data_IF_809155110370
#
_entry.id   IF_809155110370
#
_cell.length_a   1.000
_cell.length_b   1.000
_cell.length_c   1.000
_cell.angle_alpha   90.00
_cell.angle_beta   90.00
_cell.angle_gamma   90.00
#
_symmetry.space_group_name_H-M   'P 1'
#
loop_
_entity.id
_entity.type
_entity.pdbx_description
1 polymer ?
#
# COMPACT_ATOMS: atom_id res chain seq x y z
N UNK A 1 -50.57 -17.03 -8.84
CA UNK A 1 -49.99 -18.14 -8.86
C UNK A 1 -48.95 -16.90 -8.37
N UNK A 2 -48.55 -16.55 -6.66
CA UNK A 2 -47.09 -15.76 -6.04
C UNK A 2 -46.36 -16.28 -6.00
N UNK A 3 -45.40 -16.39 -6.20
CA UNK A 3 -43.79 -16.12 -6.42
C UNK A 3 -43.26 -15.15 -5.62
N UNK A 4 -43.60 -15.30 -4.29
CA UNK A 4 -42.05 -14.43 -3.42
C UNK A 4 -40.88 -14.98 -3.58
N UNK A 5 -39.85 -13.48 -3.63
CA UNK A 5 -38.49 -14.02 -3.81
C UNK A 5 -38.31 -14.44 -2.13
N UNK A 6 -37.32 -15.30 -2.17
CA UNK A 6 -36.78 -16.27 -1.05
C UNK A 6 -35.55 -14.93 -0.27
N UNK A 7 -36.04 -14.56 0.87
CA UNK A 7 -35.32 -13.64 1.70
C UNK A 7 -33.87 -14.54 2.24
N UNK A 8 -32.64 -14.39 1.48
CA UNK A 8 -31.55 -15.16 1.97
C UNK A 8 -30.71 -14.32 3.24
N UNK A 9 -31.25 -15.81 3.98
CA UNK A 9 -31.00 -15.53 5.75
C UNK A 9 -29.16 -15.14 5.65
N UNK A 10 -28.65 -14.07 6.54
CA UNK A 10 -27.37 -13.74 6.67
C UNK A 10 -27.23 -14.46 8.23
N UNK A 11 -26.92 -15.64 8.32
CA UNK A 11 -26.50 -16.83 9.17
C UNK A 11 -25.33 -16.27 10.29
N UNK A 12 -25.87 -14.96 11.21
CA UNK A 12 -24.57 -14.15 12.10
C UNK A 12 -24.08 -15.65 13.33
N UNK A 13 -22.68 -16.27 12.55
CA UNK A 13 -21.81 -17.10 13.71
C UNK A 13 -21.36 -15.76 14.19
N UNK A 14 -22.15 -16.07 15.80
CA UNK A 14 -21.04 -15.38 16.79
C UNK A 14 -19.63 -16.55 16.78
N UNK A 15 -18.36 -16.03 17.10
CA UNK A 15 -17.69 -16.84 16.74
C UNK A 15 -16.75 -16.69 18.30
N UNK A 16 -16.17 -18.23 18.58
CA UNK A 16 -15.39 -18.21 19.48
C UNK A 16 -13.96 -18.29 18.94
N UNK A 17 -13.10 -17.48 20.28
CA UNK A 17 -11.79 -17.32 19.42
C UNK A 17 -10.98 -18.42 19.24
N UNK A 18 -10.76 -18.97 17.85
CA UNK A 18 -10.13 -19.81 16.95
C UNK A 18 -9.70 -18.89 15.87
N UNK A 19 -8.19 -18.83 15.66
CA UNK A 19 -7.60 -18.30 14.27
C UNK A 19 -8.47 -19.50 13.78
N UNK A 20 -8.94 -18.50 12.37
CA UNK A 20 -10.41 -18.88 11.36
C UNK A 20 -9.24 -20.14 10.10
N UNK A 21 -8.97 -21.03 10.11
CA UNK A 21 -7.99 -22.11 9.47
C UNK A 21 -8.23 -21.79 8.56
N UNK A 22 -8.94 -21.17 7.88
CA UNK A 22 -9.15 -21.46 5.78
C UNK A 22 -9.28 -19.75 5.56
N UNK A 23 -8.95 -18.62 6.25
CA UNK A 23 -8.55 -17.45 5.88
C UNK A 23 -7.50 -16.72 6.26
N UNK A 24 -6.98 -16.09 5.31
CA UNK A 24 -5.51 -14.76 5.42
C UNK A 24 -5.99 -14.11 6.29
N UNK A 25 -4.84 -14.27 6.95
CA UNK A 25 -4.66 -13.45 8.72
C UNK A 25 -4.02 -12.27 8.61
N UNK A 26 -3.69 -11.49 9.21
CA UNK A 26 -2.19 -10.17 9.26
C UNK A 26 -2.29 -10.39 11.08
N UNK A 27 -2.57 -10.35 11.98
CA UNK A 27 -2.54 -9.95 13.50
C UNK A 27 -3.84 -10.63 14.16
N UNK A 28 -3.21 -10.77 15.14
CA UNK A 28 -4.60 -11.89 16.21
C UNK A 28 -4.97 -10.40 17.00
N UNK A 29 -6.30 -11.08 17.49
CA UNK A 29 -5.85 -9.84 18.83
C UNK A 29 -4.91 -9.64 19.68
N UNK A 30 -5.12 -8.47 20.66
CA UNK A 30 -4.18 -8.37 21.18
C UNK A 30 -4.34 -9.27 22.81
N UNK A 31 -3.24 -9.35 23.25
CA UNK A 31 -3.82 -10.26 24.80
C UNK A 31 -2.82 -9.76 25.76
N UNK A 32 -3.30 -8.90 26.79
CA UNK A 32 -2.23 -8.49 28.10
C UNK A 32 -2.00 -9.94 28.86
N UNK A 33 -0.53 -10.04 28.92
CA UNK A 33 0.10 -10.96 29.34
C UNK A 33 1.62 -10.37 30.17
N UNK A 34 1.66 -10.32 31.22
CA UNK A 34 2.72 -10.30 32.22
C UNK A 34 4.06 -10.62 31.42
N UNK A 35 4.78 -10.05 30.96
CA UNK A 35 6.07 -10.07 30.16
C UNK A 35 7.50 -9.58 30.42
N UNK A 36 8.88 -10.12 30.75
CA UNK A 36 9.53 -9.92 31.45
C UNK A 36 10.62 -8.80 30.51
N UNK A 37 10.51 -7.94 30.33
CA UNK A 37 11.12 -7.05 29.42
C UNK A 37 12.11 -6.90 30.08
N UNK A 38 13.25 -7.29 30.64
CA UNK A 38 13.95 -7.01 30.62
C UNK A 38 15.68 -7.93 29.71
N UNK A 39 14.15 -8.98 28.97
CA UNK A 39 15.00 -9.80 27.84
C UNK A 39 15.19 -8.70 26.36
N UNK A 40 14.29 -7.79 26.70
CA UNK A 40 14.62 -6.72 25.16
C UNK A 40 14.85 -5.58 25.54
N UNK A 41 14.62 -5.03 26.61
CA UNK A 41 15.20 -4.04 27.28
C UNK A 41 15.96 -3.21 28.52
N UNK A 42 17.29 -3.52 28.65
CA UNK A 42 17.57 -3.40 29.80
C UNK A 42 17.65 -2.33 30.99
N UNK A 43 17.21 -2.64 31.98
CA UNK A 43 16.53 -2.03 33.10
C UNK A 43 15.10 -1.46 33.63
N UNK A 44 14.73 -2.30 32.73
CA UNK A 44 12.67 -2.39 32.56
C UNK A 44 12.60 -3.76 33.36
N UNK A 45 11.65 -4.06 34.87
CA UNK A 45 10.97 -4.97 34.88
C UNK A 45 9.65 -5.52 34.23
N UNK A 46 9.58 -6.98 34.63
CA UNK A 46 8.39 -7.37 34.56
C UNK A 46 6.98 -6.10 34.33
N UNK A 47 6.53 -6.29 33.49
CA UNK A 47 5.03 -5.25 33.40
C UNK A 47 4.43 -6.18 32.13
N UNK A 48 2.97 -5.41 32.53
CA UNK A 48 1.77 -5.96 31.29
C UNK A 48 2.15 -5.56 30.40
N UNK A 49 2.42 -6.54 29.01
CA UNK A 49 2.54 -6.00 27.38
C UNK A 49 1.27 -6.50 27.12
N UNK A 50 1.00 -6.30 25.61
CA UNK A 50 0.08 -6.58 24.72
C UNK A 50 1.16 -7.29 24.14
N UNK A 51 0.44 -8.93 23.80
CA UNK A 51 0.85 -9.69 22.57
C UNK A 51 0.25 -10.36 21.56
N UNK A 52 1.00 -9.65 20.55
CA UNK A 52 -0.21 -10.15 19.51
C UNK A 52 0.20 -11.42 18.69
N UNK A 53 0.13 -12.32 18.02
CA UNK A 53 0.35 -13.18 16.82
C UNK A 53 -0.08 -11.87 15.76
N UNK A 54 1.48 -12.13 14.74
CA UNK A 54 1.39 -11.91 13.16
C UNK A 54 2.00 -13.02 12.24
N UNK A 55 1.24 -12.09 10.95
CA UNK A 55 1.12 -13.21 9.68
C UNK A 55 2.81 -12.98 9.02
N UNK A 56 3.38 -13.88 8.41
CA UNK A 56 4.65 -13.46 7.42
C UNK A 56 4.12 -12.01 6.78
N UNK A 57 3.20 -12.13 6.62
CA UNK A 57 2.44 -10.82 5.57
C UNK A 57 2.88 -9.75 6.59
N UNK A 58 2.33 -9.76 7.45
CA UNK A 58 1.97 -8.84 8.79
C UNK A 58 3.97 -8.53 8.98
N UNK A 59 4.68 -9.36 9.35
CA UNK A 59 5.77 -9.07 9.47
C UNK A 59 6.85 -8.42 8.47
N UNK A 60 6.50 -8.64 7.39
CA UNK A 60 6.90 -8.40 5.82
C UNK A 60 6.54 -6.85 6.00
N UNK A 61 4.90 -6.65 5.75
CA UNK A 61 4.51 -4.94 6.04
C UNK A 61 5.17 -3.71 7.29
N UNK A 62 5.46 -4.81 8.50
CA UNK A 62 5.91 -3.82 9.43
C UNK A 62 7.62 -4.07 9.97
N UNK A 63 8.40 -5.07 8.66
CA UNK A 63 9.72 -4.60 8.84
C UNK A 63 10.43 -3.59 8.27
N UNK A 64 11.67 -2.84 9.32
CA UNK A 64 11.58 -1.47 9.18
C UNK A 64 13.10 -1.67 8.09
N UNK A 65 13.67 -2.87 7.73
CA UNK A 65 14.44 -3.55 6.87
C UNK A 65 14.74 -2.82 5.09
N UNK A 66 15.50 -2.67 4.47
CA UNK A 66 15.47 -2.53 3.44
C UNK A 66 15.33 -3.83 2.74
N UNK A 67 14.36 -3.08 1.37
CA UNK A 67 13.99 -4.83 0.00
C UNK A 67 14.30 -4.51 -0.68
N UNK A 68 14.80 -5.04 -1.69
CA UNK A 68 14.94 -5.01 -3.21
C UNK A 68 13.38 -5.72 -3.76
N UNK A 69 12.78 -4.57 -4.78
CA UNK A 69 11.91 -4.83 -5.32
C UNK A 69 12.07 -4.55 -7.03
N UNK A 70 11.85 -5.37 -7.75
CA UNK A 70 11.70 -5.25 -9.15
C UNK A 70 11.08 -4.36 -9.87
N UNK A 71 11.38 -3.29 -10.74
CA UNK A 71 10.73 -2.63 -11.74
C UNK A 71 11.36 -2.31 -12.82
N UNK A 72 10.58 -1.70 -14.04
CA UNK A 72 11.05 -1.86 -15.40
C UNK A 72 11.56 -0.52 -15.70
N UNK A 73 12.54 -0.51 -16.11
CA UNK A 73 13.42 1.05 -16.26
C UNK A 73 12.65 1.28 -18.00
N UNK A 74 12.00 2.42 -17.68
CA UNK A 74 11.91 2.95 -19.04
C UNK A 74 11.99 4.27 -19.46
N UNK A 75 12.98 4.81 -18.70
CA UNK A 75 13.84 6.02 -19.44
C UNK A 75 14.82 6.66 -17.89
N UNK A 76 15.52 7.90 -18.28
CA UNK A 76 15.86 8.67 -17.39
C UNK A 76 15.86 10.26 -17.60
N UNK A 77 16.06 10.74 -16.82
CA UNK A 77 16.04 12.29 -16.33
C UNK A 77 18.02 12.55 -16.59
N UNK A 78 17.81 12.96 -17.24
CA UNK A 78 19.54 14.14 -17.45
C UNK A 78 19.80 15.44 -17.18
N UNK A 79 20.45 15.67 -16.19
CA UNK A 79 20.76 16.75 -15.42
C UNK A 79 22.00 17.39 -16.00
N UNK A 80 21.53 18.38 -16.23
CA UNK A 80 23.01 18.68 -17.50
C UNK A 80 23.50 20.22 -16.05
N UNK A 81 24.84 20.05 -16.27
CA UNK A 81 25.70 21.25 -15.64
C UNK A 81 25.42 22.57 -16.03
N UNK A 82 24.71 23.12 -15.09
CA UNK A 82 24.21 24.78 -15.69
C UNK A 82 25.88 25.52 -15.39
N UNK A 83 26.31 26.38 -16.35
CA UNK A 83 27.56 27.20 -16.17
C UNK A 83 28.04 28.20 -14.90
N UNK A 84 27.07 28.07 -14.39
CA UNK A 84 27.41 29.30 -13.50
C UNK A 84 26.90 29.15 -11.55
N UNK A 85 26.38 28.01 -11.56
CA UNK A 85 26.10 27.02 -10.46
C UNK A 85 27.17 27.12 -9.04
N UNK A 86 28.32 27.55 -9.28
CA UNK A 86 29.55 27.45 -8.15
C UNK A 86 29.70 29.20 -8.20
N UNK A 87 29.86 30.19 -9.46
CA UNK A 87 29.79 31.21 -8.65
C UNK A 87 28.52 32.00 -7.98
N UNK A 88 27.10 31.26 -8.46
CA UNK A 88 25.97 32.07 -7.22
C UNK A 88 25.89 31.60 -6.01
N UNK A 89 26.62 30.09 -5.77
CA UNK A 89 26.48 29.81 -4.37
C UNK A 89 27.53 30.33 -3.50
N UNK A 90 28.91 31.21 -3.93
CA UNK A 90 29.80 31.95 -3.33
C UNK A 90 29.35 33.47 -3.67
N UNK A 91 28.93 34.04 -4.11
CA UNK A 91 27.77 35.25 -4.01
C UNK A 91 26.72 35.58 -3.11
N UNK A 92 25.69 34.02 -2.82
CA UNK A 92 24.79 33.88 -1.92
C UNK A 92 25.16 34.09 -0.89
N UNK A 93 26.77 33.78 -0.38
CA UNK A 93 27.05 33.28 0.88
C UNK A 93 27.98 34.66 1.41
N UNK A 94 28.06 35.42 0.03
CA UNK A 94 28.44 36.96 0.46
C UNK A 94 27.02 38.10 0.41
N UNK A 95 26.33 37.42 0.36
CA UNK A 95 25.15 38.51 -0.11
C UNK A 95 24.05 38.66 1.33
N UNK A 96 23.58 39.74 1.77
CA UNK A 96 22.83 39.90 2.87
C UNK A 96 21.26 39.19 2.56
N UNK A 97 20.94 38.64 4.08
CA UNK A 97 19.37 37.36 3.82
C UNK A 97 18.45 38.21 2.92
N UNK A 98 18.17 39.74 3.23
CA UNK A 98 17.52 40.28 2.48
C UNK A 98 17.14 40.47 0.78
N UNK A 99 18.54 39.93 0.27
CA UNK A 99 18.43 40.33 -1.35
C UNK A 99 18.71 39.10 -2.04
N UNK A 100 18.83 37.53 -0.47
CA UNK A 100 18.73 36.33 -1.02
C UNK A 100 17.47 35.51 -2.35
N UNK A 101 16.18 36.30 -1.97
CA UNK A 101 15.25 35.90 -2.24
C UNK A 101 15.18 36.84 -4.76
N UNK A 102 15.63 37.34 -4.43
CA UNK A 102 16.08 38.20 -6.36
C UNK A 102 16.99 37.21 -7.04
N UNK A 103 17.35 36.37 -6.47
CA UNK A 103 17.74 35.78 -7.63
C UNK A 103 16.50 34.16 -7.59
N UNK A 104 15.86 34.50 -8.17
CA UNK A 104 15.13 33.23 -9.48
C UNK A 104 16.40 32.11 -9.07
N UNK A 105 15.68 30.68 -8.55
CA UNK A 105 16.26 29.65 -8.95
C UNK A 105 15.74 29.49 -10.04
N UNK A 106 16.64 29.58 -11.16
CA UNK A 106 16.39 28.89 -12.19
C UNK A 106 16.32 27.24 -12.43
N UNK A 107 15.70 26.73 -13.05
CA UNK A 107 15.58 25.16 -13.49
C UNK A 107 16.78 24.60 -14.04
N UNK A 108 17.10 23.88 -13.11
CA UNK A 108 18.43 23.10 -14.16
C UNK A 108 17.38 22.32 -14.98
N UNK A 109 18.17 22.43 -16.64
CA UNK A 109 17.88 21.48 -17.75
C UNK A 109 17.75 20.47 -17.56
N UNK A 110 16.41 19.89 -17.21
CA UNK A 110 16.57 18.19 -17.38
C UNK A 110 15.95 18.13 -18.49
N UNK A 111 16.43 17.34 -19.27
CA UNK A 111 15.89 16.79 -20.26
C UNK A 111 15.75 15.11 -19.93
N UNK A 112 14.40 14.98 -20.35
CA UNK A 112 13.62 13.95 -19.94
C UNK A 112 13.73 12.57 -21.34
N UNK A 113 14.28 10.97 -21.16
CA UNK A 113 14.29 10.74 -22.19
C UNK A 113 13.62 9.26 -21.87
N UNK A 114 12.26 8.88 -21.93
CA UNK A 114 11.19 8.29 -21.67
C UNK A 114 11.07 7.47 -22.79
N UNK A 115 10.70 6.17 -23.15
CA UNK A 115 10.17 5.22 -24.19
C UNK A 115 8.51 5.25 -23.77
N UNK A 116 8.22 5.65 -25.30
CA UNK A 116 6.65 5.58 -25.31
C UNK A 116 6.48 3.66 -25.60
N UNK A 117 6.96 3.36 -25.64
CA UNK A 117 7.22 1.97 -26.16
C UNK A 117 6.32 1.33 -25.14
N UNK A 118 4.78 0.89 -25.35
CA UNK A 118 4.07 -0.03 -24.77
C UNK A 118 4.37 -1.55 -25.41
N UNK A 119 6.04 -2.16 -24.51
CA UNK A 119 6.21 -3.27 -24.89
C UNK A 119 5.52 -4.10 -23.76
N UNK A 120 3.71 -4.29 -23.74
CA UNK A 120 3.21 -5.22 -23.36
C UNK A 120 3.90 -6.93 -23.41
N UNK A 121 5.15 -6.64 -21.76
CA UNK A 121 5.75 -8.09 -21.92
C UNK A 121 4.95 -8.53 -20.73
N UNK A 122 4.56 -9.42 -21.43
CA UNK A 122 3.40 -10.33 -20.89
C UNK A 122 4.58 -11.88 -21.12
N UNK A 123 5.34 -12.00 -19.81
CA UNK A 123 6.24 -13.56 -19.91
C UNK A 123 5.15 -14.79 -20.37
N UNK A 124 6.22 -14.65 -21.77
CA UNK A 124 5.50 -16.19 -22.19
C UNK A 124 5.48 -17.51 -21.08
N UNK A 125 4.57 -18.39 -21.33
CA UNK A 125 4.69 -19.31 -20.48
C UNK A 125 5.89 -20.26 -21.12
N UNK A 126 6.42 -19.87 -22.17
CA UNK A 126 7.10 -20.80 -22.92
C UNK A 126 8.68 -19.89 -22.58
N UNK A 127 9.72 -20.64 -21.77
CA UNK A 127 10.70 -20.36 -21.59
C UNK A 127 11.52 -19.92 -22.97
N UNK A 128 11.45 -20.59 -24.13
CA UNK A 128 11.83 -20.90 -25.49
C UNK A 128 11.37 -19.51 -26.16
N UNK A 129 10.18 -18.93 -25.79
CA UNK A 129 9.59 -17.87 -26.86
C UNK A 129 10.04 -16.77 -26.00
N UNK A 130 10.32 -16.56 -24.76
CA UNK A 130 11.13 -15.88 -23.40
C UNK A 130 12.32 -15.20 -24.36
N UNK A 131 12.94 -16.56 -24.20
CA UNK A 131 14.04 -16.26 -24.98
C UNK A 131 14.62 -15.89 -26.88
N UNK A 132 13.54 -16.42 -26.97
CA UNK A 132 13.47 -15.51 -28.60
C UNK A 132 13.17 -14.47 -28.70
N UNK A 133 12.13 -13.64 -28.07
CA UNK A 133 11.80 -12.29 -27.94
C UNK A 133 12.79 -11.82 -27.26
N UNK A 134 13.66 -12.04 -26.65
CA UNK A 134 14.54 -11.21 -25.50
C UNK A 134 16.04 -11.10 -26.69
N UNK A 135 16.12 -11.94 -27.66
CA UNK A 135 17.07 -12.43 -28.66
C UNK A 135 16.77 -11.01 -29.71
N UNK A 136 15.13 -11.19 -30.50
CA UNK A 136 14.47 -9.88 -30.94
C UNK A 136 15.22 -8.68 -30.45
N UNK A 137 14.67 -8.42 -28.93
CA UNK A 137 14.85 -7.22 -27.85
C UNK A 137 16.35 -6.56 -28.25
N UNK A 138 17.26 -7.92 -28.26
CA UNK A 138 18.46 -7.28 -27.97
C UNK A 138 19.10 -6.36 -29.48
N UNK A 139 18.52 -7.48 -30.40
CA UNK A 139 19.01 -6.81 -31.84
C UNK A 139 18.49 -5.81 -32.04
N UNK A 140 17.12 -5.27 -31.70
CA UNK A 140 16.51 -4.14 -31.82
C UNK A 140 16.85 -2.65 -31.30
N UNK A 141 17.86 -3.32 -30.57
CA UNK A 141 18.62 -2.29 -28.79
C UNK A 141 18.90 -1.24 -29.55
N UNK A 142 20.10 -1.16 -30.77
CA UNK A 142 20.02 -0.02 -31.38
C UNK A 142 19.80 1.22 -31.71
N UNK A 143 18.33 0.70 -32.26
CA UNK A 143 17.65 1.48 -32.96
C UNK A 143 16.70 2.22 -31.69
N UNK A 144 16.82 1.50 -30.41
CA UNK A 144 15.98 2.50 -29.36
C UNK A 144 16.63 3.85 -29.12
N UNK A 145 15.44 4.89 -29.66
CA UNK A 145 15.37 6.29 -29.25
C UNK A 145 16.39 7.04 -28.00
N UNK A 146 16.07 6.27 -26.81
CA UNK A 146 16.47 6.54 -25.65
C UNK A 146 18.41 6.20 -25.98
N UNK A 147 18.52 5.36 -26.10
CA UNK A 147 20.00 4.66 -26.62
C UNK A 147 20.68 5.88 -27.62
N UNK A 148 20.12 6.10 -28.61
CA UNK A 148 20.32 6.78 -29.93
C UNK A 148 20.95 8.70 -29.19
N UNK A 149 19.59 8.57 -28.05
CA UNK A 149 19.83 10.10 -27.35
C UNK A 149 21.43 10.08 -26.36
N UNK A 150 21.61 8.87 -25.71
CA UNK A 150 22.19 8.58 -24.86
C UNK A 150 23.54 8.80 -25.25
N UNK A 151 23.55 8.40 -26.91
CA UNK A 151 24.98 8.47 -27.28
C UNK A 151 25.84 9.74 -27.91
N UNK A 152 24.48 10.45 -27.66
CA UNK A 152 25.14 12.11 -28.29
C UNK A 152 25.16 13.09 -26.91
N UNK A 153 24.94 12.36 -25.77
CA UNK A 153 25.47 13.12 -24.78
C UNK A 153 27.01 13.38 -24.54
N UNK A 154 27.51 14.47 -23.92
CA UNK A 154 28.71 14.46 -23.80
C UNK A 154 28.33 14.44 -22.11
N UNK A 155 29.51 13.82 -21.78
CA UNK A 155 29.41 12.91 -20.04
C UNK A 155 30.11 14.46 -19.25
N UNK A 156 30.78 15.16 -20.17
CA UNK A 156 31.41 16.19 -19.24
C UNK A 156 30.55 17.64 -19.04
N UNK A 157 29.45 17.64 -19.95
CA UNK A 157 28.77 18.62 -19.43
C UNK A 157 27.25 18.39 -18.28
N UNK A 158 27.11 16.63 -17.93
CA UNK A 158 26.05 16.09 -17.01
C UNK A 158 26.83 16.45 -16.01
N UNK A 159 25.92 16.92 -14.91
CA UNK A 159 25.80 16.71 -13.26
C UNK A 159 25.14 15.74 -13.11
N UNK A 160 24.20 14.79 -13.41
CA UNK A 160 23.41 13.76 -12.40
C UNK A 160 22.69 13.44 -13.59
N UNK A 161 22.55 12.13 -13.99
CA UNK A 161 21.49 10.74 -14.21
C UNK A 161 21.17 10.11 -13.86
N UNK A 162 19.22 10.12 -13.53
CA UNK A 162 18.55 9.61 -12.77
C UNK A 162 17.35 8.58 -13.31
N UNK A 163 17.60 7.21 -13.40
CA UNK A 163 16.57 6.62 -13.83
C UNK A 163 14.71 6.82 -13.82
N UNK A 164 14.36 6.40 -14.70
CA UNK A 164 12.87 6.45 -14.64
C UNK A 164 12.25 4.52 -14.58
N UNK A 165 12.03 4.62 -13.45
CA UNK A 165 11.18 3.20 -13.68
C UNK A 165 9.60 3.25 -13.47
N UNK A 166 9.10 1.99 -14.20
CA UNK A 166 7.55 2.61 -14.13
C UNK A 166 6.94 0.87 -13.72
N UNK A 167 6.06 1.15 -12.87
CA UNK A 167 5.34 -0.21 -11.91
C UNK A 167 4.03 -0.34 -13.36
N UNK A 168 3.67 -1.87 -12.99
CA UNK A 168 2.88 -2.30 -13.77
C UNK A 168 1.02 -1.27 -13.74
N UNK A 169 0.67 -0.36 -12.68
CA UNK A 169 -0.26 0.91 -12.82
C UNK A 169 0.53 1.94 -13.89
N UNK A 170 1.51 2.32 -14.05
CA UNK A 170 1.77 3.22 -15.03
C UNK A 170 2.39 4.54 -14.04
N UNK A 171 3.39 3.66 -13.07
CA UNK A 171 3.53 5.04 -11.92
C UNK A 171 4.94 5.27 -11.90
N UNK A 172 5.43 6.18 -12.46
CA UNK A 172 6.76 6.43 -12.87
C UNK A 172 7.14 6.97 -11.04
N UNK A 173 8.49 6.23 -10.93
CA UNK A 173 9.24 6.56 -9.61
C UNK A 173 10.83 6.39 -10.32
N UNK A 174 11.57 7.38 -9.28
CA UNK A 174 13.28 7.42 -9.83
C UNK A 174 13.74 6.97 -9.22
N UNK A 175 14.82 6.23 -9.69
CA UNK A 175 16.37 5.01 -9.26
C UNK A 175 17.64 5.91 -9.37
N UNK A 176 17.75 6.00 -8.11
CA UNK A 176 19.31 6.25 -8.04
C UNK A 176 20.19 5.63 -8.67
N UNK A 177 21.03 6.16 -9.52
CA UNK A 177 21.70 5.02 -10.31
C UNK A 177 23.52 5.46 -9.20
N UNK A 178 23.79 4.62 -8.76
CA UNK A 178 25.48 4.76 -7.86
C UNK A 178 26.25 4.53 -9.36
N UNK A 179 27.71 5.38 -9.01
CA UNK A 179 28.79 5.51 -9.59
C UNK A 179 28.88 7.29 -10.75
N UNK A 180 30.46 6.93 -11.41
CA UNK A 180 30.44 8.26 -11.83
C UNK A 180 29.63 8.82 -13.33
N UNK A 181 29.05 9.88 -13.58
CA UNK A 181 28.40 9.83 -14.91
C UNK A 181 28.56 8.76 -16.01
N UNK A 182 29.81 8.79 -16.02
CA UNK A 182 29.93 7.30 -17.19
C UNK A 182 29.12 6.59 -17.06
N UNK A 183 29.35 5.71 -15.82
CA UNK A 183 28.74 4.17 -14.93
C UNK A 183 27.34 4.26 -15.09
N UNK A 184 26.44 5.65 -14.72
CA UNK A 184 25.14 6.08 -14.91
C UNK A 184 24.76 5.70 -16.31
N UNK A 185 25.53 6.55 -17.05
CA UNK A 185 24.95 6.64 -18.30
C UNK A 185 24.98 5.18 -19.05
N UNK A 186 26.05 4.23 -19.07
CA UNK A 186 26.60 2.82 -19.21
C UNK A 186 25.00 2.15 -18.38
N UNK A 187 24.75 2.32 -17.18
CA UNK A 187 23.40 1.43 -16.38
C UNK A 187 22.20 1.52 -17.00
N UNK A 188 21.83 3.16 -18.05
CA UNK A 188 20.84 2.97 -18.35
C UNK A 188 20.70 2.34 -19.80
N UNK A 189 21.87 2.70 -20.80
CA UNK A 189 21.99 1.77 -21.98
C UNK A 189 21.90 0.33 -22.04
N UNK A 190 22.79 -0.17 -20.91
CA UNK A 190 22.89 -1.91 -20.66
C UNK A 190 20.87 -2.25 -20.00
N UNK A 191 20.39 -1.56 -19.65
CA UNK A 191 19.07 -1.96 -18.68
C UNK A 191 18.20 -1.48 -19.21
N UNK A 192 17.96 -0.35 -19.90
CA UNK A 192 16.66 0.39 -20.45
C UNK A 192 15.48 -0.54 -20.89
N UNK A 193 14.52 -0.81 -21.07
CA UNK A 193 13.21 -1.82 -20.78
C UNK A 193 13.91 -3.23 -20.14
N UNK A 194 14.23 -2.81 -19.19
CA UNK A 194 14.25 -4.72 -18.27
C UNK A 194 13.77 -3.86 -16.75
N UNK A 195 13.77 -4.92 -16.27
CA UNK A 195 13.58 -5.16 -15.04
C UNK A 195 14.23 -4.90 -14.15
N UNK A 196 14.13 -3.88 -13.20
CA UNK A 196 15.85 -3.77 -12.54
C UNK A 196 15.37 -3.57 -10.75
N UNK A 197 16.26 -4.12 -10.23
CA UNK A 197 16.42 -4.04 -8.63
C UNK A 197 16.32 -2.71 -8.31
N UNK A 198 15.13 -1.80 -7.23
CA UNK A 198 15.28 -0.98 -6.56
C UNK A 198 15.36 -1.27 -5.24
N UNK A 199 15.83 -0.87 -4.39
CA UNK A 199 15.56 -0.47 -3.05
C UNK A 199 14.58 0.68 -2.67
N UNK A 200 13.89 -0.29 -1.66
CA UNK A 200 13.49 0.73 -0.46
C UNK A 200 13.73 0.67 0.76
N UNK A 201 13.61 1.67 1.16
CA UNK A 201 13.69 1.65 2.82
C UNK A 201 12.91 0.52 3.77
N UNK A 202 11.90 0.18 3.04
CA UNK A 202 11.10 -0.84 3.97
C UNK A 202 9.75 -0.83 3.11
N UNK A 203 9.16 -1.65 3.87
CA UNK A 203 8.03 -2.01 2.42
C UNK A 203 6.21 -0.66 2.93
N UNK A 204 6.75 -0.24 3.90
CA UNK A 204 5.80 1.09 4.27
C UNK A 204 6.65 2.67 3.93
N UNK A 205 5.92 2.80 2.54
CA UNK A 205 6.52 3.98 2.05
C UNK A 205 6.08 5.14 2.58
N UNK A 206 4.82 5.85 2.68
CA UNK A 206 4.30 6.66 3.72
C UNK A 206 2.91 7.30 3.57
N UNK A 207 2.58 8.07 4.38
CA UNK A 207 0.72 8.10 4.26
C UNK A 207 -0.13 7.19 4.21
N UNK A 208 0.30 6.14 4.93
CA UNK A 208 -0.62 4.45 4.94
C UNK A 208 -0.51 4.35 3.69
N UNK A 209 0.88 4.53 2.82
CA UNK A 209 1.18 3.23 1.55
C UNK A 209 1.97 2.21 1.58
N UNK A 210 1.52 0.83 1.18
CA UNK A 210 2.38 -0.22 1.42
C UNK A 210 2.90 -0.51 0.35
N UNK A 211 3.76 -0.79 -0.10
CA UNK A 211 4.78 -1.90 -0.94
C UNK A 211 4.72 -3.74 -1.18
N UNK A 212 3.94 -3.82 -2.15
CA UNK A 212 3.34 -5.74 -2.09
C UNK A 212 4.53 -6.10 -2.75
N UNK A 213 4.74 -6.29 -4.09
CA UNK A 213 5.32 -6.54 -4.42
C UNK A 213 7.01 -7.30 -3.87
N UNK A 214 7.62 -6.96 -2.52
CA UNK A 214 8.32 -7.29 -2.20
C UNK A 214 8.24 -8.61 -1.53
N UNK A 215 7.03 -9.07 -1.11
CA UNK A 215 6.44 -10.63 -0.32
C UNK A 215 6.05 -11.26 -1.06
N UNK A 216 6.65 -12.50 -1.33
CA UNK A 216 6.33 -13.70 -2.12
C UNK A 216 5.05 -14.45 -1.52
N UNK A 217 4.25 -13.91 -1.78
CA UNK A 217 2.52 -14.18 -1.87
C UNK A 217 2.54 -16.06 -1.79
N UNK A 218 3.23 -16.82 -3.26
CA UNK A 218 3.36 -18.11 -3.49
C UNK A 218 3.66 -19.10 -2.36
N UNK A 219 4.21 -18.58 -1.74
CA UNK A 219 5.08 -19.08 -0.25
C UNK A 219 4.38 -18.47 0.92
N UNK A 220 3.03 -17.94 0.85
CA UNK A 220 2.67 -17.42 2.47
C UNK A 220 1.94 -18.92 3.13
N UNK A 221 2.70 -18.95 4.58
CA UNK A 221 2.07 -20.33 5.20
C UNK A 221 1.51 -19.28 6.17
N UNK A 222 -0.23 -19.49 6.06
CA UNK A 222 -1.26 -19.34 7.18
C UNK A 222 -1.09 -20.03 7.94
N UNK A 223 -0.26 -21.14 8.65
CA UNK A 223 -0.36 -21.57 9.81
C UNK A 223 1.16 -21.11 10.60
N UNK A 224 2.35 -20.28 9.86
CA UNK A 224 3.00 -19.37 10.10
C UNK A 224 2.98 -18.39 10.69
N UNK A 225 3.93 -17.86 12.31
CA UNK A 225 3.38 -16.54 13.01
C UNK A 225 4.12 -15.90 13.38
N UNK A 226 4.66 -15.53 14.04
CA UNK A 226 5.67 -14.48 15.18
C UNK A 226 4.77 -13.64 16.25
N UNK A 227 5.78 -13.00 17.01
CA UNK A 227 4.82 -12.63 18.48
C UNK A 227 5.50 -10.94 18.17
N UNK A 228 4.62 -10.60 18.11
CA UNK A 228 4.73 -8.69 18.08
C UNK A 228 4.20 -8.41 19.85
N UNK A 229 5.16 -7.70 20.37
CA UNK A 229 4.99 -7.12 21.96
C UNK A 229 4.65 -5.99 21.80
N UNK A 230 3.48 -5.14 22.39
CA UNK A 230 3.54 -3.95 22.39
C UNK A 230 3.25 -3.62 23.74
N UNK A 231 4.18 -2.55 24.37
CA UNK A 231 3.99 -2.14 26.23
C UNK A 231 4.57 -0.54 26.29
N UNK A 232 4.06 -0.14 27.36
CA UNK A 232 4.71 1.43 27.55
C UNK A 232 5.46 1.60 28.40
N UNK A 233 6.52 1.90 28.12
CA UNK A 233 7.97 2.67 28.90
C UNK A 233 7.73 4.40 28.87
N UNK A 234 7.62 5.00 30.42
CA UNK A 234 7.48 6.38 30.40
C UNK A 234 6.81 7.02 29.73
N UNK A 235 5.28 6.18 29.30
CA UNK A 235 4.17 7.05 28.97
C UNK A 235 4.52 6.86 27.61
N UNK A 236 5.26 6.28 26.98
CA UNK A 236 5.88 6.30 25.37
C UNK A 236 5.06 5.02 25.22
N UNK A 237 4.41 4.08 24.13
CA UNK A 237 4.13 3.34 23.11
C UNK A 237 5.21 2.59 22.43
N UNK A 238 6.03 1.44 23.13
CA UNK A 238 6.79 0.67 22.18
C UNK A 238 6.31 -0.69 21.33
N UNK A 239 6.64 -1.01 20.72
CA UNK A 239 6.45 -2.22 20.03
C UNK A 239 7.57 -3.06 19.11
N UNK A 240 7.83 -4.34 19.27
CA UNK A 240 8.83 -4.71 18.72
C UNK A 240 8.13 -6.84 17.93
N UNK A 241 9.01 -6.96 17.22
CA UNK A 241 8.73 -8.73 16.48
C UNK A 241 9.91 -9.09 17.27
N UNK A 242 9.66 -10.44 17.99
CA UNK A 242 10.44 -11.07 18.20
C UNK A 242 10.57 -12.48 17.32
N UNK A 243 11.76 -13.19 17.28
CA UNK A 243 12.73 -14.23 16.84
C UNK A 243 11.89 -15.38 17.37
N UNK A 244 12.31 -16.31 16.89
CA UNK A 244 11.89 -17.24 17.25
C UNK A 244 12.70 -17.69 18.49
N UNK A 245 13.52 -17.55 19.02
CA UNK A 245 14.28 -17.37 20.40
C UNK A 245 13.40 -16.60 21.39
N UNK A 246 12.65 -15.71 21.23
CA UNK A 246 12.23 -14.81 22.05
C UNK A 246 13.08 -13.49 21.59
N UNK A 247 13.79 -13.42 20.71
CA UNK A 247 14.76 -11.88 20.94
C UNK A 247 14.06 -11.15 19.89
N UNK A 248 14.68 -9.55 19.93
CA UNK A 248 14.06 -8.57 19.52
C UNK A 248 14.74 -8.64 17.83
N UNK A 249 13.78 -9.16 16.87
CA UNK A 249 13.92 -9.28 15.96
C UNK A 249 13.91 -7.62 14.45
N UNK A 250 12.98 -7.06 15.53
CA UNK A 250 13.48 -5.63 15.18
C UNK A 250 12.16 -4.97 15.95
N UNK A 251 12.50 -3.67 16.05
CA UNK A 251 12.28 -2.43 16.66
C UNK A 251 10.37 -1.98 15.29
N UNK A 252 9.40 -1.62 15.85
CA UNK A 252 8.63 -0.62 15.19
C UNK A 252 8.30 0.82 15.92
N UNK A 253 9.42 1.41 15.11
CA UNK A 253 8.71 2.82 15.33
C UNK A 253 7.95 3.72 15.29
N UNK A 254 6.86 3.19 14.15
CA UNK A 254 5.44 4.22 14.48
C UNK A 254 4.28 3.08 14.86
N UNK A 255 3.64 3.24 16.10
CA UNK A 255 2.89 2.60 16.29
C UNK A 255 1.19 2.33 15.78
N UNK A 256 1.23 3.51 14.57
CA UNK A 256 0.14 3.06 13.66
C UNK A 256 0.32 2.34 12.69
N UNK A 257 1.56 2.00 12.80
CA UNK A 257 1.70 0.66 11.66
C UNK A 257 0.82 -0.81 12.73
N UNK A 258 0.81 -0.67 13.86
CA UNK A 258 0.18 -1.95 14.18
C UNK A 258 -1.42 -1.51 13.92
N UNK A 259 -1.55 -0.16 14.02
CA UNK A 259 -3.16 -0.21 13.76
C UNK A 259 -3.78 -0.43 12.51
N UNK A 260 -2.77 0.06 11.66
CA UNK A 260 -3.21 -0.60 10.05
C UNK A 260 -3.43 -1.98 10.01
N UNK A 261 -2.44 -2.82 10.37
CA UNK A 261 -2.35 -4.32 10.47
C UNK A 261 -3.59 -4.99 11.40
N UNK A 262 -4.18 -4.24 12.65
CA UNK A 262 -5.61 -4.38 13.00
C UNK A 262 -6.64 -4.10 12.55
N UNK A 263 -6.83 -2.72 11.51
CA UNK A 263 -7.32 -2.41 10.21
C UNK A 263 -7.61 -3.57 9.17
N UNK A 264 -6.44 -3.84 8.77
CA UNK A 264 -6.48 -4.66 7.23
C UNK A 264 -7.23 -6.27 8.17
N UNK A 265 -6.58 -6.78 9.04
CA UNK A 265 -7.12 -7.95 9.85
C UNK A 265 -8.59 -7.78 9.53
N UNK A 266 -9.04 -6.73 10.60
CA UNK A 266 -10.60 -6.56 10.56
C UNK A 266 -11.33 -6.20 9.38
N UNK A 267 -10.72 -6.20 8.60
CA UNK A 267 -11.11 -5.88 6.70
C UNK A 267 -11.71 -7.49 6.26
N UNK A 268 -9.96 -7.83 6.19
CA UNK A 268 -10.56 -9.23 5.16
C UNK A 268 -11.27 -9.98 6.23
N UNK A 269 -11.46 -9.85 7.86
CA UNK A 269 -12.73 -10.72 7.83
C UNK A 269 -13.79 -9.90 7.10
N UNK A 270 -14.11 -8.86 7.47
CA UNK A 270 -15.66 -8.94 6.67
C UNK A 270 -15.96 -8.47 5.52
N UNK A 271 -14.85 -8.25 4.67
CA UNK A 271 -14.29 -8.26 3.04
C UNK A 271 -14.35 -9.58 2.40
N UNK A 272 -15.57 -9.80 1.67
CA UNK A 272 -15.16 -10.85 1.22
C UNK A 272 -14.25 -11.06 -0.50
N UNK A 273 -14.99 -9.84 -1.41
CA UNK A 273 -14.11 -9.61 -2.42
C UNK A 273 -13.10 -9.36 -2.18
N UNK A 274 -12.38 -8.98 -0.64
CA UNK A 274 -10.44 -8.13 -0.71
C UNK A 274 -10.29 -9.78 -0.48
N UNK A 275 -11.17 -10.90 0.59
CA UNK A 275 -10.38 -11.65 1.05
C UNK A 275 -9.74 -12.90 -0.88
N UNK A 276 -11.18 -13.25 -1.18
CA UNK A 276 -10.60 -13.25 -2.30
C UNK A 276 -9.57 -13.05 -3.53
N UNK A 277 -9.48 -11.91 -3.30
CA UNK A 277 -8.96 -11.03 -4.36
C UNK A 277 -7.44 -11.39 -3.18
N UNK A 278 -6.67 -11.29 -2.14
CA UNK A 278 -5.67 -11.96 -1.59
C UNK A 278 -5.56 -13.88 -1.54
N UNK A 279 -6.33 -14.24 -1.68
CA UNK A 279 -6.51 -15.61 -2.02
C UNK A 279 -5.65 -16.14 -3.37
N UNK A 280 -6.62 -15.19 -4.45
CA UNK A 280 -5.71 -15.32 -5.97
C UNK A 280 -4.05 -14.56 -5.53
N UNK A 281 -3.85 -14.19 -4.69
CA UNK A 281 -2.22 -13.58 -4.81
C UNK A 281 -1.12 -15.35 -4.32
N UNK A 282 -2.36 -15.32 -3.06
CA UNK A 282 -1.45 -16.52 -2.18
C UNK A 282 -1.61 -17.70 -3.19
N UNK A 283 -2.38 -18.09 -3.51
CA UNK A 283 -2.59 -19.07 -5.03
C UNK A 283 -1.91 -19.40 -5.66
N UNK A 284 -1.05 -17.80 -6.31
CA UNK A 284 -0.12 -17.24 -7.50
C UNK A 284 -0.63 -17.21 -8.65
N UNK A 285 -2.17 -17.21 -8.40
CA UNK A 285 -2.71 -16.56 -10.07
C UNK A 285 -3.16 -15.10 -9.82
N UNK A 286 -2.56 -14.40 -8.87
CA UNK A 286 -2.30 -13.08 -9.43
C UNK A 286 -0.94 -12.20 -8.45
N UNK A 287 -0.96 -11.00 -8.82
CA UNK A 287 0.63 -10.58 -8.52
C UNK A 287 0.03 -9.03 -7.55
N UNK A 288 0.41 -9.07 -6.42
CA UNK A 288 -0.39 -7.55 -5.59
C UNK A 288 0.82 -6.97 -5.50
N UNK A 289 0.36 -5.52 -5.93
CA UNK A 289 1.28 -4.45 -5.71
C UNK A 289 1.03 -3.52 -4.59
N UNK A 290 0.20 -2.92 -4.36
CA UNK A 290 -0.14 -1.58 -3.10
C UNK A 290 -1.37 -2.30 -2.19
N UNK A 291 -0.99 -1.51 -0.72
CA UNK A 291 -1.95 -1.48 -0.29
C UNK A 291 -2.01 0.26 0.37
N UNK A 292 -2.82 0.43 0.28
CA UNK A 292 -3.12 2.18 0.66
C UNK A 292 -4.30 2.40 1.65
N UNK A 293 -3.84 2.70 2.77
CA UNK A 293 -4.69 3.20 4.12
C UNK A 293 -5.14 5.13 3.50
N UNK A 294 -6.22 5.49 3.25
CA UNK A 294 -6.28 6.75 2.75
C UNK A 294 -7.36 7.55 3.58
N UNK A 295 -6.90 8.95 3.89
CA UNK A 295 -8.07 9.82 4.40
C UNK A 295 -7.40 11.36 4.06
N UNK A 296 -8.23 12.36 3.49
CA UNK A 296 -9.74 11.81 3.40
C UNK A 296 -9.66 11.12 2.23
N UNK A 297 -11.39 11.09 2.39
CA UNK A 297 -11.82 10.17 0.78
C UNK A 297 -12.69 11.28 0.06
N UNK A 298 -12.77 11.00 -1.08
CA UNK A 298 -13.76 11.71 -2.14
C UNK A 298 -14.66 11.26 -2.43
N UNK A 299 -15.40 9.93 -1.88
CA UNK A 299 -16.83 10.00 -2.00
C UNK A 299 -17.50 10.63 -0.18
N UNK A 300 -18.39 11.27 -0.87
CA UNK A 300 -19.28 12.06 -0.34
C UNK A 300 -20.95 11.59 -0.25
N UNK A 301 -21.51 10.99 0.71
CA UNK A 301 -21.98 9.83 0.60
C UNK A 301 -23.65 11.43 1.05
N UNK A 302 -23.48 12.03 0.94
CA UNK A 302 -24.85 13.25 0.80
C UNK A 302 -25.22 12.91 -0.71
N UNK A 303 -24.54 12.97 -1.30
CA UNK A 303 -24.62 12.91 -2.76
C UNK A 303 -24.28 11.74 -3.45
N UNK A 304 -23.97 10.83 -2.97
CA UNK A 304 -23.52 9.11 -3.26
C UNK A 304 -24.90 8.70 -3.02
N UNK A 305 -24.70 7.51 -3.79
CA UNK A 305 -25.74 6.20 -3.06
C UNK A 305 -25.89 6.18 -1.70
N UNK A 306 -26.77 5.72 -1.06
CA UNK A 306 -27.04 5.22 0.29
C UNK A 306 -26.21 3.63 0.20
N UNK A 307 -25.25 3.43 1.24
CA UNK A 307 -25.00 2.22 1.18
C UNK A 307 -25.26 1.31 1.75
N UNK A 308 -25.25 -0.23 1.30
CA UNK A 308 -26.00 -1.38 1.39
C UNK A 308 -26.29 -1.64 2.66
N UNK A 309 -25.90 -1.45 3.35
CA UNK A 309 -25.60 -1.95 4.59
C UNK A 309 -26.72 -0.85 5.90
N UNK A 310 -26.89 0.41 4.84
CA UNK A 310 -27.58 1.46 5.90
C UNK A 310 -29.23 1.62 4.68
N UNK A 311 -29.22 0.87 3.50
CA UNK A 311 -30.32 0.67 3.11
C UNK A 311 -31.44 -0.48 3.81
N UNK A 312 -30.43 -1.35 4.14
CA UNK A 312 -31.61 -2.96 4.62
C UNK A 312 -31.64 -2.24 6.50
N UNK A 313 -31.67 -1.34 6.98
CA UNK A 313 -31.60 -0.68 8.31
C UNK A 313 -33.07 0.11 7.85
N UNK A 314 -32.77 1.16 7.29
CA UNK A 314 -33.55 1.94 6.34
C UNK A 314 -34.91 1.56 6.12
N UNK A 315 -35.26 0.69 5.82
CA UNK A 315 -36.03 -0.26 4.82
C UNK A 315 -36.71 -0.79 6.15
N UNK A 316 -36.01 -1.71 7.19
CA UNK A 316 -36.19 -2.27 8.21
C UNK A 316 -37.13 -1.47 9.37
N UNK A 317 -36.69 -0.16 9.45
CA UNK A 317 -36.94 0.77 10.26
C UNK A 317 -38.25 1.98 9.97
N UNK A 318 -37.87 1.27 8.97
CA UNK A 318 -39.00 2.79 8.30
C UNK A 318 -38.79 4.36 8.06
N UNK A 319 -37.27 4.49 7.82
CA UNK A 319 -36.82 5.88 8.38
C UNK A 319 -37.16 7.09 7.32
N UNK A 320 -37.89 7.74 7.80
CA UNK A 320 -38.18 9.08 7.12
C UNK A 320 -37.33 9.72 6.66
N UNK A 321 -37.72 10.66 5.64
CA UNK A 321 -36.32 11.39 4.40
C UNK A 321 -35.04 12.44 4.88
N UNK A 322 -36.12 13.13 6.31
CA UNK A 322 -35.25 14.13 6.80
C UNK A 322 -34.15 13.07 8.16
N UNK A 323 -34.80 12.09 8.37
CA UNK A 323 -33.72 11.05 9.13
C UNK A 323 -32.53 10.79 8.55
N UNK A 324 -32.62 10.47 7.03
CA UNK A 324 -31.97 9.65 5.96
C UNK A 324 -30.96 10.67 5.85
N UNK A 325 -31.21 12.11 5.99
CA UNK A 325 -30.50 13.42 5.60
C UNK A 325 -29.05 13.13 6.29
N UNK A 326 -29.79 12.80 7.92
CA UNK A 326 -29.04 13.60 8.84
C UNK A 326 -27.67 12.03 9.25
N UNK A 327 -28.47 10.88 8.90
CA UNK A 327 -27.40 9.72 8.76
C UNK A 327 -26.31 10.08 7.90
N UNK A 328 -26.79 10.35 6.51
CA UNK A 328 -25.90 10.89 5.53
C UNK A 328 -24.49 11.44 5.84
N UNK A 329 -25.02 12.63 5.81
CA UNK A 329 -23.90 13.43 6.80
C UNK A 329 -23.01 13.11 7.78
N UNK A 330 -23.02 12.20 8.69
CA UNK A 330 -22.21 11.78 9.50
C UNK A 330 -21.69 10.11 9.07
N UNK A 331 -21.64 9.95 8.22
CA UNK A 331 -21.42 8.47 7.06
C UNK A 331 -20.02 8.85 6.50
N UNK A 332 -20.00 10.32 5.98
CA UNK A 332 -18.78 11.46 5.71
C UNK A 332 -17.45 11.82 6.60
N UNK A 333 -18.11 11.28 8.23
CA UNK A 333 -17.45 11.92 9.22
C UNK A 333 -16.35 10.07 9.34
N UNK A 334 -15.18 10.28 9.71
CA UNK A 334 -14.49 9.45 10.15
C UNK A 334 -13.93 7.93 9.29
N UNK A 335 -14.38 8.06 8.23
CA UNK A 335 -13.64 7.14 7.32
C UNK A 335 -12.43 6.81 7.33
N UNK A 336 -12.21 5.06 6.67
CA UNK A 336 -10.80 4.79 6.02
C UNK A 336 -11.10 3.99 4.98
N UNK A 337 -10.58 4.71 3.88
CA UNK A 337 -10.29 3.95 2.71
C UNK A 337 -9.39 3.29 2.58
N UNK A 338 -9.47 1.81 2.06
CA UNK A 338 -8.18 1.08 2.04
C UNK A 338 -8.58 0.24 0.75
N UNK A 339 -7.68 0.43 -0.07
CA UNK A 339 -7.09 0.16 -1.33
C UNK A 339 -6.11 -1.12 -1.68
N UNK A 340 -6.33 -2.26 -2.35
CA UNK A 340 -6.00 -3.64 -2.50
C UNK A 340 -5.73 -3.63 -4.11
N UNK A 341 -4.51 -3.20 -4.51
CA UNK A 341 -3.58 -3.36 -6.07
C UNK A 341 -3.71 -4.74 -6.34
N UNK A 342 -3.85 -5.18 -7.44
CA UNK A 342 -3.19 -6.67 -7.64
C UNK A 342 -3.27 -6.76 -9.41
N UNK A 343 -2.85 -7.34 -9.52
CA UNK A 343 -3.08 -7.89 -11.31
C UNK A 343 -2.87 -9.84 -11.42
N UNK A 344 -4.25 -9.75 -11.75
CA UNK A 344 -4.53 -11.43 -12.21
C UNK A 344 -3.30 -11.73 -13.31
N UNK A 345 -2.49 -13.05 -13.22
CA UNK A 345 -2.39 -13.78 -14.05
C UNK A 345 -3.38 -14.63 -14.52
N UNK A 346 -3.78 -14.06 -15.80
CA UNK A 346 -4.96 -14.63 -16.62
C UNK A 346 -4.02 -15.53 -17.89
N UNK A 347 -4.50 -16.02 -18.74
CA UNK A 347 -3.78 -16.77 -19.80
C UNK A 347 -3.65 -16.25 -21.01
N UNK A 348 -4.71 -15.44 -21.14
CA UNK A 348 -5.28 -14.92 -22.45
C UNK A 348 -6.17 -13.41 -21.65
N UNK A 349 -5.33 -12.18 -22.08
CA UNK A 349 -5.80 -11.01 -22.35
C UNK A 349 -4.74 -9.71 -21.60
N UNK A 350 -4.24 -9.10 -21.21
CA UNK A 350 -3.55 -7.86 -21.39
C UNK A 350 -3.47 -7.47 -19.37
N UNK A 351 -2.48 -7.76 -19.33
CA UNK A 351 -2.45 -7.56 -17.64
C UNK A 351 -2.73 -6.55 -17.16
N UNK A 352 -4.26 -6.57 -16.62
CA UNK A 352 -5.35 -5.29 -16.18
C UNK A 352 -4.85 -5.01 -14.44
N UNK A 353 -4.84 -4.25 -14.06
CA UNK A 353 -4.44 -3.51 -13.05
C UNK A 353 -6.02 -3.45 -12.42
N UNK A 354 -6.09 -4.54 -11.40
CA UNK A 354 -7.50 -4.97 -10.51
C UNK A 354 -7.18 -3.45 -8.93
N UNK A 355 -8.58 -3.21 -8.60
CA UNK A 355 -8.64 -2.26 -7.19
C UNK A 355 -9.26 -2.83 -6.69
N UNK A 356 -9.41 -3.82 -5.49
CA UNK A 356 -10.12 -3.81 -4.58
C UNK A 356 -9.94 -2.42 -3.62
N UNK A 357 -11.56 -1.95 -3.39
CA UNK A 357 -11.53 -0.57 -2.94
C UNK A 357 -12.23 -0.60 -1.46
N UNK A 358 -12.33 -0.59 -0.24
CA UNK A 358 -13.33 -0.85 1.01
C UNK A 358 -13.08 0.74 1.81
N UNK A 359 -14.47 1.01 2.42
CA UNK A 359 -14.64 1.78 2.92
C UNK A 359 -14.87 1.55 4.82
N UNK A 360 -14.13 1.68 5.52
CA UNK A 360 -14.66 1.47 6.80
C UNK A 360 -14.59 2.84 7.32
N UNK A 361 -15.93 2.73 8.23
CA UNK A 361 -16.69 3.51 8.91
C UNK A 361 -15.77 3.60 10.52
N UNK A 362 -15.60 4.44 11.00
CA UNK A 362 -15.34 4.10 12.78
C UNK A 362 -17.15 4.26 13.11
N UNK A 363 -17.81 3.48 14.06
CA UNK A 363 -18.46 3.62 14.68
C UNK A 363 -18.95 5.06 15.59
N UNK A 364 -17.68 5.40 16.06
CA UNK A 364 -18.36 6.76 16.73
C UNK A 364 -18.67 7.73 16.33
N UNK A 365 -18.86 7.55 14.97
CA UNK A 365 -19.61 9.00 14.30
C UNK A 365 -20.48 9.04 14.53
N UNK A 366 -21.27 7.85 14.85
CA UNK A 366 -22.50 7.64 14.85
C UNK A 366 -23.04 8.04 16.06
N UNK A 367 -21.99 8.58 17.33
CA UNK A 367 -22.42 9.41 18.60
C UNK A 367 -23.45 10.56 18.63
N UNK A 368 -23.70 11.60 17.47
CA UNK A 368 -24.37 12.18 17.54
C UNK A 368 -25.83 12.44 16.84
N UNK A 369 -26.10 10.93 16.55
CA UNK A 369 -27.53 10.63 16.20
C UNK A 369 -28.02 9.60 17.29
N UNK A 370 -27.52 8.97 18.34
CA UNK A 370 -27.90 7.77 19.24
C UNK A 370 -28.90 8.19 19.71
N UNK A 371 -29.18 9.64 20.21
CA UNK A 371 -30.47 9.75 20.90
C UNK A 371 -31.64 10.24 19.72
N UNK A 372 -31.48 10.64 19.02
CA UNK A 372 -32.36 10.84 17.85
C UNK A 372 -33.08 9.83 16.95
N UNK A 373 -32.00 8.82 16.53
CA UNK A 373 -31.92 7.59 15.95
C UNK A 373 -31.45 6.44 16.75
N UNK A 374 -31.94 5.60 17.58
CA UNK A 374 -31.47 4.64 18.92
C UNK A 374 -31.28 3.39 18.46
N UNK A 375 -32.24 3.03 16.83
CA UNK A 375 -32.43 2.02 16.37
C UNK A 375 -31.67 1.68 15.20
N UNK A 376 -31.34 3.06 14.93
CA UNK A 376 -30.38 2.69 13.77
C UNK A 376 -28.90 2.35 14.46
N UNK A 377 -28.50 3.12 15.27
CA UNK A 377 -27.37 3.02 16.25
C UNK A 377 -27.07 1.76 16.58
N UNK A 378 -28.49 1.23 17.31
CA UNK A 378 -28.16 -0.09 17.97
C UNK A 378 -27.86 -0.96 16.39
N UNK A 379 -28.42 -1.35 15.52
CA UNK A 379 -28.61 -2.14 14.35
C UNK A 379 -27.07 -2.09 14.07
N UNK A 380 -26.57 -0.72 13.71
CA UNK A 380 -25.31 -0.83 13.25
C UNK A 380 -24.39 -1.00 13.96
N UNK A 381 -24.39 -1.29 15.41
CA UNK A 381 -23.64 -1.50 16.60
C UNK A 381 -23.61 -3.03 16.66
N UNK A 382 -24.59 -3.52 16.26
CA UNK A 382 -24.69 -5.38 15.82
C UNK A 382 -23.47 -5.68 14.94
N UNK A 383 -23.23 -4.60 13.98
CA UNK A 383 -22.26 -5.31 12.32
C UNK A 383 -21.11 -4.83 13.03
N UNK A 384 -21.22 -4.05 13.39
CA UNK A 384 -19.81 -3.27 14.16
C UNK A 384 -18.47 -3.89 15.05
N UNK A 385 -17.34 -3.86 14.17
CA UNK A 385 -16.46 -5.46 15.17
C UNK A 385 -15.37 -4.14 16.19
N UNK A 386 -15.36 -4.42 16.83
CA UNK A 386 -13.85 -4.04 17.98
C UNK A 386 -12.60 -4.51 17.42
N UNK A 387 -12.03 -3.70 18.15
CA UNK A 387 -10.80 -3.91 17.61
C UNK A 387 -9.75 -3.03 18.89
N UNK A 388 -8.48 -3.24 18.78
CA UNK A 388 -7.77 -1.72 19.13
C UNK A 388 -7.35 -0.61 18.37
N UNK A 389 -7.69 -0.87 16.94
CA UNK A 389 -7.73 0.44 15.87
C UNK A 389 -8.86 0.93 16.33
N UNK A 390 -10.38 0.17 16.61
CA UNK A 390 -11.25 0.94 16.87
C UNK A 390 -12.69 0.21 16.61
N UNK A 391 -13.55 0.61 16.64
CA UNK A 391 -14.66 -0.01 16.59
C UNK A 391 -15.28 0.11 14.68
N UNK A 392 -15.02 -0.50 14.20
CA UNK A 392 -15.54 -0.33 12.68
C UNK A 392 -16.85 -1.62 12.06
N UNK A 393 -16.99 -0.74 10.85
CA UNK A 393 -18.16 -1.93 10.01
C UNK A 393 -17.48 -1.34 8.96
N UNK A 394 -17.61 -2.63 7.79
CA UNK A 394 -17.71 -2.07 6.51
C UNK A 394 -18.86 -1.04 5.87
N UNK A 395 -18.41 -0.46 5.89
CA UNK A 395 -19.27 0.84 5.05
C UNK A 395 -19.40 0.50 3.26
N UNK A 396 -18.59 0.24 2.45
CA UNK A 396 -18.72 0.50 1.16
C UNK A 396 -17.95 -0.18 0.61
N UNK A 397 -17.96 -1.41 -0.64
CA UNK A 397 -16.58 -2.07 -0.80
C UNK A 397 -17.25 -2.07 -2.42
N UNK A 398 -16.32 -1.86 -3.45
CA UNK A 398 -16.06 -2.34 -5.24
C UNK A 398 -14.24 -2.94 -5.39
N UNK A 399 -14.89 -3.55 -6.84
CA UNK A 399 -13.59 -3.65 -7.11
C UNK A 399 -13.71 -3.61 -8.69
N UNK A 400 -12.52 -2.70 -9.32
CA UNK A 400 -12.74 -2.59 -10.60
C UNK A 400 -11.62 -2.84 -11.08
N UNK A 401 -11.06 -2.14 -12.43
CA UNK A 401 -10.16 -2.47 -13.05
C UNK A 401 -9.81 -1.31 -13.65
N UNK A 402 -8.72 -0.67 -14.10
CA UNK A 402 -8.22 0.65 -14.50
C UNK A 402 -7.61 -0.32 -15.67
N UNK A 403 -8.54 1.04 -17.24
CA UNK A 403 -8.16 0.12 -18.17
C UNK A 403 -7.37 1.72 -18.83
N UNK A 404 -6.19 0.59 -19.22
CA UNK A 404 -4.91 1.51 -19.98
C UNK A 404 -5.66 2.08 -21.20
N UNK A 405 -5.91 3.24 -21.09
CA UNK A 405 -6.15 4.25 -22.19
C UNK A 405 -4.77 4.60 -23.17
#
# INVERSE_FOLDING_TARGET
MNDRPTATNITLHKKKDKLCPDRIWIISKGRYTNFDLSRIWEGVKKQTAMVYNISELARYLLNPNPLQIKKKLVGCEIHYRTPLYNVKENIRKLLPQKLRGLLKDNQIPVEVLKSDWDTDNSPGKDDNFESHLNKITELLRPYNPIIKSLNKIDPSKVFDVVGICEDIGGHLSNLNIPGSIMDKLNYIRANISKDVGVILEKAYIADGLFEMKGFNFKSFDKNKSFRLIRFLINGISKACVLDSDNKVEFWIDDIKLVQYMLLFDQLIEIDPKLNSSLSLCTAGKAEPLKLLFSKPLEIDYSEAHLPEVYKGVFEKLNIGASKKNVVKRVLNKSQVGISFNYVPMSVYDKRRLFVNFSVMHNFKALEPIKNDLPLVYSEINKIASVTEAGKFYLLDSFRGYKDDK
#
